data_IF_902116502095
#
_entry.id   IF_902116502095
#
_cell.length_a   1.000
_cell.length_b   1.000
_cell.length_c   1.000
_cell.angle_alpha   90.00
_cell.angle_beta   90.00
_cell.angle_gamma   90.00
#
_symmetry.space_group_name_H-M   'P 1'
#
loop_
_entity.id
_entity.type
_entity.pdbx_description
1 polymer ?
#
# COMPACT_ATOMS: atom_id res chain seq x y z
N UNK A 1 -7.92 -11.45 19.69
CA UNK A 1 -6.80 -10.59 18.89
C UNK A 1 -7.22 -9.74 18.00
N UNK A 2 -6.60 -8.30 18.41
CA UNK A 2 -7.08 -7.35 17.47
C UNK A 2 -7.15 -7.05 15.73
N UNK A 3 -8.16 -7.35 14.76
CA UNK A 3 -7.36 -7.66 13.30
C UNK A 3 -6.86 -5.59 13.17
N UNK A 4 -6.08 -5.88 12.24
CA UNK A 4 -5.58 -4.58 11.50
C UNK A 4 -5.00 -4.92 10.36
N UNK A 5 -5.51 -4.04 9.45
CA UNK A 5 -5.48 -3.55 8.06
C UNK A 5 -3.84 -3.54 7.46
N UNK A 6 -3.18 -4.23 6.45
CA UNK A 6 -2.13 -4.36 6.39
C UNK A 6 -1.70 -4.24 4.97
N UNK A 7 -0.81 -3.52 3.87
CA UNK A 7 -0.73 -3.35 2.71
C UNK A 7 0.17 -4.84 2.27
N UNK A 8 -0.65 -5.48 1.61
CA UNK A 8 -0.26 -7.11 1.36
C UNK A 8 0.90 -7.28 0.96
N UNK A 9 1.33 -6.45 0.30
CA UNK A 9 2.91 -6.14 -0.26
C UNK A 9 4.02 -6.53 1.29
N UNK A 10 3.23 -5.28 2.02
CA UNK A 10 4.20 -5.58 3.29
C UNK A 10 4.23 -7.26 3.79
N UNK A 11 2.99 -7.85 3.95
CA UNK A 11 2.94 -9.14 3.92
C UNK A 11 3.36 -10.29 3.33
N UNK A 12 4.17 -9.70 2.04
CA UNK A 12 4.88 -10.77 1.40
C UNK A 12 4.16 -11.02 0.34
N UNK A 13 2.61 -10.90 0.06
CA UNK A 13 2.52 -10.83 -1.55
C UNK A 13 2.49 -9.95 -2.70
N UNK A 14 2.80 -10.58 -3.19
CA UNK A 14 3.51 -10.07 -4.93
C UNK A 14 2.25 -9.29 -5.98
N UNK A 15 2.17 -8.43 -5.25
CA UNK A 15 0.92 -6.86 -5.76
C UNK A 15 1.36 -5.56 -5.61
N UNK A 16 2.59 -5.64 -5.83
CA UNK A 16 3.30 -4.51 -6.38
C UNK A 16 3.10 -3.57 -7.97
N UNK A 17 3.39 -3.00 -7.99
CA UNK A 17 2.95 -2.41 -9.82
C UNK A 17 4.29 -3.01 -10.55
N UNK A 18 5.56 -3.85 -10.07
CA UNK A 18 6.36 -4.56 -10.92
C UNK A 18 6.23 -5.62 -10.82
N UNK A 19 5.20 -6.39 -10.03
CA UNK A 19 4.96 -7.79 -9.75
C UNK A 19 5.67 -8.28 -8.67
N UNK A 20 5.99 -7.14 -7.83
CA UNK A 20 7.28 -7.96 -6.52
C UNK A 20 6.31 -7.35 -4.86
N UNK A 21 6.61 -8.20 -4.08
CA UNK A 21 6.81 -7.87 -2.74
C UNK A 21 7.27 -6.66 -2.44
N UNK A 22 6.59 -6.37 -1.03
CA UNK A 22 7.98 -5.91 -0.13
C UNK A 22 8.01 -6.17 1.72
N UNK A 23 7.99 -7.41 1.66
CA UNK A 23 7.97 -7.72 2.76
C UNK A 23 8.82 -7.16 3.81
N UNK A 24 8.04 -7.03 4.97
CA UNK A 24 8.19 -6.62 6.58
C UNK A 24 7.94 -7.57 7.66
N UNK A 25 9.03 -8.62 7.74
CA UNK A 25 9.06 -9.63 8.71
C UNK A 25 8.88 -8.36 10.14
N UNK A 26 9.62 -7.74 9.98
CA UNK A 26 9.92 -6.84 11.46
C UNK A 26 8.92 -6.49 11.85
N UNK A 27 7.90 -5.81 10.96
CA UNK A 27 5.93 -5.66 11.08
C UNK A 27 5.30 -6.91 11.40
N UNK A 28 5.55 -7.90 11.10
CA UNK A 28 4.68 -8.64 10.99
C UNK A 28 5.24 -9.51 12.58
N UNK A 29 6.34 -9.63 13.02
CA UNK A 29 6.48 -10.01 14.22
C UNK A 29 6.05 -8.89 15.43
N UNK A 30 6.16 -7.76 15.27
CA UNK A 30 5.74 -6.29 15.73
C UNK A 30 3.95 -6.97 16.45
N UNK A 31 3.59 -7.18 15.31
CA UNK A 31 2.35 -7.32 15.44
C UNK A 31 1.91 -8.75 16.28
N UNK A 32 2.73 -9.92 15.82
CA UNK A 32 1.83 -11.11 16.49
C UNK A 32 2.25 -10.73 18.05
N UNK A 33 3.55 -10.25 18.13
CA UNK A 33 3.90 -10.10 19.54
C UNK A 33 2.96 -9.06 20.72
N UNK A 34 2.26 -8.39 19.74
CA UNK A 34 0.87 -7.69 20.41
C UNK A 34 -0.23 -7.94 20.43
N UNK A 35 -0.18 -9.11 19.69
CA UNK A 35 -1.50 -10.21 19.36
C UNK A 35 -2.69 -9.31 18.63
N UNK A 36 -2.09 -9.10 17.50
CA UNK A 36 -2.47 -8.30 16.63
C UNK A 36 -2.60 -9.16 15.23
N UNK A 37 -3.47 -9.39 14.46
CA UNK A 37 -3.82 -10.33 13.22
C UNK A 37 -3.89 -9.40 12.06
N UNK A 38 -2.55 -9.77 11.67
CA UNK A 38 -2.81 -9.15 10.13
C UNK A 38 -4.43 -9.79 9.04
N UNK A 39 -4.39 -8.27 8.20
CA UNK A 39 -5.34 -8.84 7.62
C UNK A 39 -4.88 -8.07 5.69
N UNK A 40 -4.29 -9.09 4.77
CA UNK A 40 -3.60 -8.22 4.40
C UNK A 40 -4.86 -7.79 3.26
N UNK A 41 -4.13 -6.45 2.42
CA UNK A 41 -4.96 -5.90 1.57
C UNK A 41 -4.15 -5.18 0.19
N UNK A 42 -4.35 -5.11 -0.91
CA UNK A 42 -4.03 -4.33 -2.14
C UNK A 42 -5.00 -3.30 -2.75
N UNK A 43 -4.92 -2.01 -2.14
CA UNK A 43 -6.49 -1.47 -2.75
C UNK A 43 -6.78 -1.32 -4.60
N UNK A 44 -5.03 -1.52 -5.00
CA UNK A 44 -5.23 -1.02 -6.36
C UNK A 44 -5.54 -2.46 -6.83
N UNK A 45 -5.47 -3.48 -6.64
CA UNK A 45 -6.18 -4.84 -7.02
C UNK A 45 -7.51 -4.96 -7.04
N UNK A 46 -8.17 -4.49 -5.55
CA UNK A 46 -9.54 -4.47 -5.28
C UNK A 46 -10.50 -3.55 -5.84
N UNK A 47 -9.52 -2.43 -6.34
CA UNK A 47 -10.02 -1.65 -7.61
C UNK A 47 -10.06 -2.42 -9.07
N UNK A 48 -9.61 -3.46 -8.81
CA UNK A 48 -9.37 -4.46 -10.12
C UNK A 48 -8.15 -3.96 -11.09
N UNK A 49 -7.01 -3.14 -10.99
CA UNK A 49 -5.86 -2.97 -11.38
C UNK A 49 -5.34 -4.26 -11.54
N UNK A 50 -4.41 -4.65 -12.74
CA UNK A 50 -3.94 -5.95 -13.01
C UNK A 50 -2.60 -6.15 -11.83
N UNK A 51 -1.62 -7.42 -11.52
CA UNK A 51 -0.41 -7.35 -11.64
C UNK A 51 0.79 -8.24 -11.94
N UNK A 52 1.78 -7.40 -12.79
CA UNK A 52 2.14 -6.30 -12.91
C UNK A 52 0.76 -5.08 -13.65
N UNK A 53 1.16 -4.46 -12.87
CA UNK A 53 0.30 -2.99 -13.89
C UNK A 53 1.70 -1.52 -14.17
N UNK A 54 1.42 -0.86 -15.28
CA UNK A 54 1.67 0.40 -15.23
C UNK A 54 1.82 1.29 -13.93
N UNK A 55 2.69 1.96 -14.11
CA UNK A 55 3.05 2.66 -12.44
C UNK A 55 2.29 3.91 -12.69
N UNK A 56 1.50 4.53 -11.38
CA UNK A 56 0.37 5.70 -11.38
C UNK A 56 0.74 6.65 -10.25
N UNK A 57 0.43 7.90 -10.78
CA UNK A 57 0.48 8.96 -9.51
C UNK A 57 -0.64 10.15 -9.90
N UNK A 58 -0.85 10.40 -8.59
CA UNK A 58 -1.54 11.53 -8.54
C UNK A 58 -1.45 12.84 -9.74
N UNK A 59 -2.09 13.28 -10.58
CA UNK A 59 -1.89 14.09 -11.79
C UNK A 59 -2.03 15.18 -10.99
N UNK A 60 -1.27 16.22 -11.37
CA UNK A 60 -0.91 17.19 -10.83
C UNK A 60 -1.37 18.69 -11.43
N UNK A 61 -2.52 18.80 -12.08
CA UNK A 61 -3.21 19.51 -13.14
C UNK A 61 -4.56 19.39 -12.67
N UNK A 62 -5.40 20.44 -12.28
CA UNK A 62 -6.35 21.07 -12.16
C UNK A 62 -6.58 22.63 -11.35
N UNK A 63 -7.54 23.76 -11.85
CA UNK A 63 -7.71 24.71 -11.12
C UNK A 63 -8.68 24.05 -9.69
N UNK A 64 -8.26 25.08 -8.57
CA UNK A 64 -8.73 24.41 -7.14
C UNK A 64 -7.67 23.97 -6.40
N UNK A 65 -6.35 24.41 -6.25
CA UNK A 65 -5.43 24.06 -5.68
C UNK A 65 -4.29 23.23 -6.02
N UNK A 66 -3.26 22.10 -4.79
CA UNK A 66 -2.32 21.43 -4.99
C UNK A 66 -3.22 20.15 -5.11
N UNK A 67 -2.58 19.28 -5.99
CA UNK A 67 -2.91 18.01 -6.09
C UNK A 67 -2.75 17.24 -4.91
N UNK A 68 -3.91 16.18 -4.25
CA UNK A 68 -3.76 16.01 -3.23
C UNK A 68 -4.90 14.74 -3.13
N UNK A 69 -4.82 13.64 -2.34
CA UNK A 69 -5.80 12.83 -2.09
C UNK A 69 -6.75 12.93 -1.83
N UNK A 70 -7.06 13.84 -1.71
CA UNK A 70 -8.12 14.95 -0.96
C UNK A 70 -9.18 15.23 -2.05
N UNK A 71 -8.51 15.60 -3.28
CA UNK A 71 -8.67 16.22 -4.21
C UNK A 71 -8.94 14.94 -5.56
N UNK A 72 -8.85 14.06 -5.50
CA UNK A 72 -8.81 12.95 -5.78
C UNK A 72 -9.81 12.24 -5.53
N UNK A 73 -10.33 11.85 -3.90
CA UNK A 73 -11.05 11.78 -3.45
C UNK A 73 -12.64 12.96 -3.32
N UNK A 74 -12.81 13.75 -3.64
CA UNK A 74 -13.91 14.76 -4.54
C UNK A 74 -13.51 14.69 -5.68
N UNK A 75 -13.17 13.90 -6.33
CA UNK A 75 -13.57 14.11 -7.89
C UNK A 75 -12.33 15.50 -8.96
N UNK A 76 -12.03 15.83 -8.22
CA UNK A 76 -11.28 17.22 -8.66
C UNK A 76 -9.51 17.03 -8.94
N UNK A 77 -9.14 15.76 -8.93
CA UNK A 77 -8.18 15.42 -9.42
C UNK A 77 -7.91 14.08 -10.02
N UNK A 78 -7.18 13.77 -10.35
CA UNK A 78 -6.83 12.51 -11.00
C UNK A 78 -5.69 11.41 -10.62
N UNK A 79 -5.98 10.42 -10.96
CA UNK A 79 -4.74 8.92 -10.67
C UNK A 79 -4.70 8.97 -12.03
N UNK A 80 -3.42 9.11 -12.69
CA UNK A 80 -2.58 8.59 -13.42
C UNK A 80 -1.54 7.49 -14.03
N UNK A 81 -1.90 7.17 -15.15
CA UNK A 81 -0.04 6.16 -15.56
C UNK A 81 0.68 7.00 -15.91
N UNK A 82 1.92 6.47 -16.44
CA UNK A 82 3.11 7.54 -17.01
C UNK A 82 2.69 7.56 -18.56
N UNK A 83 1.86 6.73 -19.08
CA UNK A 83 1.17 6.81 -20.24
C UNK A 83 0.10 8.12 -20.53
N UNK A 84 -0.24 8.64 -18.83
CA UNK A 84 -1.42 9.68 -19.10
C UNK A 84 -2.79 8.64 -18.99
N UNK A 85 -2.93 7.42 -18.75
CA UNK A 85 -3.91 6.75 -18.97
C UNK A 85 -4.59 7.19 -16.95
N UNK A 86 -6.15 7.36 -17.43
CA UNK A 86 -7.00 7.80 -15.70
C UNK A 86 -7.34 6.42 -15.26
N UNK A 87 -6.76 6.48 -14.13
CA UNK A 87 -7.03 5.33 -13.00
C UNK A 87 -7.71 5.69 -11.93
N UNK A 88 -8.03 6.25 -11.76
CA UNK A 88 -8.77 7.29 -10.65
C UNK A 88 -10.09 6.22 -10.10
N UNK A 89 -10.70 5.77 -11.20
CA UNK A 89 -12.03 4.66 -10.79
C UNK A 89 -11.38 3.62 -9.93
N UNK A 90 -10.17 2.61 -10.43
CA UNK A 90 -9.70 1.88 -9.14
C UNK A 90 -8.86 1.87 -8.49
N UNK A 91 -8.21 3.76 -8.07
CA UNK A 91 -8.13 3.98 -6.88
C UNK A 91 -9.35 4.29 -5.44
N UNK A 92 -10.37 4.71 -6.36
CA UNK A 92 -11.67 5.21 -5.64
C UNK A 92 -12.12 4.02 -5.27
N UNK A 93 -12.35 2.98 -6.25
CA UNK A 93 -12.82 1.78 -5.69
C UNK A 93 -12.20 0.84 -4.60
N UNK A 94 -11.05 0.68 -5.04
CA UNK A 94 -9.93 -0.18 -3.52
C UNK A 94 -9.81 0.54 -2.39
N UNK A 95 -9.92 2.00 -2.20
CA UNK A 95 -9.93 2.88 -1.16
C UNK A 95 -11.27 2.46 -0.68
N UNK A 96 -12.61 2.64 -1.24
CA UNK A 96 -13.60 2.27 -0.61
C UNK A 96 -13.94 0.52 0.01
N UNK A 97 -13.01 -0.40 -0.85
CA UNK A 97 -13.18 -1.70 -0.09
C UNK A 97 -12.22 -1.54 0.60
N UNK A 98 -10.97 -1.04 0.71
CA UNK A 98 -10.56 -1.09 2.04
C UNK A 98 -11.16 -0.70 3.60
N UNK A 99 -11.81 0.14 3.22
CA UNK A 99 -12.79 0.88 4.35
C UNK A 99 -13.82 -0.23 4.64
N UNK A 100 -14.30 -1.02 3.58
CA UNK A 100 -15.09 -1.62 3.87
C UNK A 100 -14.67 -3.12 4.25
N UNK A 101 -13.26 -3.74 4.09
CA UNK A 101 -12.98 -4.39 4.80
C UNK A 101 -12.05 -4.12 6.27
N UNK A 102 -11.82 -2.41 6.45
CA UNK A 102 -11.59 -2.51 8.08
C UNK A 102 -13.20 -2.77 8.75
N UNK A 103 -14.22 -2.26 8.31
CA UNK A 103 -15.38 -2.84 9.02
C UNK A 103 -16.09 -3.78 9.15
N UNK A 104 -15.72 -4.57 8.20
CA UNK A 104 -16.18 -5.99 8.11
C UNK A 104 -15.64 -7.10 9.28
N UNK A 105 -14.24 -6.47 9.63
CA UNK A 105 -13.19 -7.55 10.62
C UNK A 105 -13.34 -6.61 11.52
N UNK A 106 -13.82 -5.23 11.96
CA UNK A 106 -13.41 -4.63 12.79
C UNK A 106 -11.92 -4.10 12.96
N UNK A 107 -11.44 -4.15 12.29
CA UNK A 107 -10.18 -3.28 12.12
C UNK A 107 -10.06 -1.30 11.93
N UNK A 108 -9.65 -1.20 13.28
CA UNK A 108 -9.33 0.54 13.58
C UNK A 108 -7.89 0.93 13.48
N UNK A 109 -7.44 -0.03 13.22
CA UNK A 109 -5.70 0.72 12.39
C UNK A 109 -5.54 -0.18 11.18
N UNK A 110 -4.28 0.43 10.69
CA UNK A 110 -3.92 -0.04 8.94
C UNK A 110 -2.61 0.44 9.04
N UNK A 111 -1.68 -0.76 8.31
CA UNK A 111 -0.33 -0.19 8.22
C UNK A 111 -0.29 -0.55 6.75
N UNK A 112 0.18 0.81 6.23
CA UNK A 112 0.57 0.87 4.65
C UNK A 112 1.63 1.27 4.38
N UNK A 113 1.80 0.66 3.08
CA UNK A 113 3.24 0.98 2.39
C UNK A 113 3.84 2.13 1.83
N UNK A 114 4.38 2.77 2.52
CA UNK A 114 4.75 4.19 2.34
C UNK A 114 5.07 4.57 0.80
N UNK A 115 4.75 5.98 0.61
CA UNK A 115 4.90 6.80 -1.22
C UNK A 115 4.09 5.81 -1.80
N UNK A 116 2.89 4.83 -1.85
CA UNK A 116 2.40 4.96 -2.34
C UNK A 116 1.49 5.55 -2.93
N UNK A 117 1.02 5.74 -4.45
CA UNK A 117 -0.58 6.64 -4.69
C UNK A 117 -1.57 6.08 -3.49
N UNK A 118 -1.55 5.57 -3.62
CA UNK A 118 -2.64 4.45 -2.92
C UNK A 118 -2.13 4.74 -1.34
N UNK A 119 -1.66 3.93 -0.90
CA UNK A 119 -1.04 3.70 0.34
C UNK A 119 -0.23 4.65 1.30
N UNK A 120 0.45 5.68 0.78
CA UNK A 120 1.50 6.04 1.45
C UNK A 120 0.79 7.17 2.27
N UNK A 121 1.18 7.09 3.58
CA UNK A 121 0.43 7.32 4.67
C UNK A 121 1.21 9.21 4.96
N UNK A 122 2.52 9.45 4.98
CA UNK A 122 3.16 10.85 5.11
C UNK A 122 3.37 11.17 3.67
N UNK A 123 4.21 10.29 2.92
CA UNK A 123 4.52 10.99 1.33
C UNK A 123 3.29 10.05 0.82
N UNK A 124 3.64 10.76 -0.93
CA UNK A 124 2.65 9.89 -1.91
C UNK A 124 3.53 10.06 -3.33
N UNK A 125 2.69 9.67 -4.53
CA UNK A 125 3.72 10.48 -5.56
C UNK A 125 2.52 11.32 -6.40
N UNK A 126 3.00 12.16 -6.88
CA UNK A 126 2.35 13.27 -7.65
C UNK A 126 3.30 13.73 -8.88
N UNK A 127 2.90 13.89 -10.08
CA UNK A 127 3.65 13.55 -11.31
C UNK A 127 4.77 12.70 -11.67
N UNK A 128 5.12 11.72 -11.16
CA UNK A 128 5.93 10.90 -10.75
C UNK A 128 7.20 11.17 -9.91
N UNK A 129 6.66 12.12 -8.54
CA UNK A 129 7.66 13.08 -7.70
C UNK A 129 7.17 12.53 -6.17
N UNK A 130 7.91 12.23 -5.41
CA UNK A 130 7.34 12.20 -4.38
C UNK A 130 7.18 13.21 -3.22
N UNK A 131 5.72 13.61 -3.24
CA UNK A 131 5.57 14.96 -2.36
C UNK A 131 4.90 14.75 -1.01
N UNK A 132 5.19 15.51 0.16
CA UNK A 132 4.32 15.06 1.25
C UNK A 132 2.97 15.29 1.02
N UNK A 133 1.79 13.97 2.37
CA UNK A 133 0.47 14.25 1.62
C UNK A 133 0.25 12.38 1.90
N UNK A 134 -0.41 12.15 1.82
CA UNK A 134 -1.23 10.74 1.94
C UNK A 134 -1.56 10.14 0.60
N UNK A 135 -1.70 9.07 -0.08
CA UNK A 135 -1.98 8.53 -0.63
C UNK A 135 -3.90 8.05 -0.70
N UNK A 136 -4.35 8.16 -1.66
CA UNK A 136 -6.06 7.77 -1.81
C UNK A 136 -6.47 7.19 -0.86
N UNK A 137 -5.94 5.65 -0.67
CA UNK A 137 -7.03 4.98 0.90
C UNK A 137 -6.13 5.32 2.22
N UNK A 138 -5.19 5.53 1.98
CA UNK A 138 -5.08 6.25 3.29
C UNK A 138 -5.48 7.37 3.93
N UNK A 139 -5.95 8.55 3.05
CA UNK A 139 -7.03 9.65 3.12
C UNK A 139 -8.02 9.08 3.92
N UNK A 140 -8.67 7.94 3.30
CA UNK A 140 -10.03 8.11 3.18
C UNK A 140 -10.29 6.77 4.15
N UNK A 141 -8.86 6.14 4.69
CA UNK A 141 -9.29 5.05 5.89
C UNK A 141 -8.84 6.95 7.22
N UNK A 142 -8.29 7.44 7.32
CA UNK A 142 -8.31 8.31 7.89
C UNK A 142 -9.35 9.30 8.46
N UNK A 143 -9.93 9.86 7.58
CA UNK A 143 -11.14 10.86 7.26
C UNK A 143 -12.34 9.79 8.04
N UNK A 144 -12.04 8.47 7.30
CA UNK A 144 -13.28 7.35 8.14
C UNK A 144 -12.47 6.79 9.75
N UNK A 145 -12.11 7.98 10.54
CA UNK A 145 -11.57 7.59 11.79
C UNK A 145 -10.63 6.06 12.37
N UNK A 146 -9.83 5.53 10.60
CA UNK A 146 -9.01 4.18 11.09
C UNK A 146 -7.85 5.03 11.43
N UNK A 147 -6.73 4.61 12.25
CA UNK A 147 -5.48 4.82 13.08
C UNK A 147 -4.68 4.41 11.80
N UNK A 148 -4.03 5.38 10.30
CA UNK A 148 -3.41 4.74 9.86
C UNK A 148 -1.57 4.89 9.80
N UNK A 149 -0.52 4.17 9.59
CA UNK A 149 0.66 3.91 10.67
C UNK A 149 1.77 3.20 8.42
N UNK A 150 2.12 4.44 8.10
CA UNK A 150 3.25 4.44 7.23
C UNK A 150 3.87 2.95 8.12
N UNK A 151 4.73 2.53 6.61
CA UNK A 151 5.72 1.66 6.65
C UNK A 151 6.40 1.50 5.57
N UNK A 152 7.53 1.54 5.55
CA UNK A 152 8.50 1.26 4.33
C UNK A 152 8.94 0.00 3.87
N UNK A 153 8.81 -0.97 4.61
CA UNK A 153 8.40 -2.53 4.06
C UNK A 153 10.54 -2.64 3.73
N UNK A 154 10.48 -4.27 3.52
CA UNK A 154 11.96 -5.04 3.30
C UNK A 154 12.75 -5.06 4.82
N UNK A 155 11.87 -4.83 6.01
CA UNK A 155 13.02 -5.48 6.77
C UNK A 155 12.84 -6.77 7.41
N UNK A 156 14.03 -7.20 7.77
CA UNK A 156 14.59 -8.46 7.83
C UNK A 156 14.42 -9.12 9.18
N UNK A 157 13.92 -10.28 10.13
CA UNK A 157 14.05 -10.26 11.36
C UNK A 157 15.83 -10.38 11.69
N UNK A 158 16.40 -10.95 10.89
CA UNK A 158 17.63 -10.88 11.17
C UNK A 158 19.10 -9.36 11.71
N UNK A 159 17.96 -8.26 10.78
CA UNK A 159 19.12 -6.97 10.82
C UNK A 159 18.23 -6.06 12.07
N UNK A 160 17.97 -7.25 13.45
CA UNK A 160 17.82 -6.78 14.60
C UNK A 160 18.52 -6.94 15.56
N UNK A 161 19.57 -7.39 15.56
CA UNK A 161 20.68 -7.83 16.44
C UNK A 161 21.74 -6.67 16.65
N UNK A 162 21.70 -5.90 17.54
CA UNK A 162 22.78 -5.01 17.94
C UNK A 162 23.36 -3.39 17.58
N UNK A 163 23.81 -2.25 18.26
CA UNK A 163 23.68 -0.98 18.47
C UNK A 163 24.43 -0.49 17.28
N UNK A 164 23.62 1.01 16.87
CA UNK A 164 23.72 2.14 16.84
C UNK A 164 24.70 2.28 15.78
N UNK A 165 23.98 3.00 14.67
CA UNK A 165 25.10 4.32 13.98
C UNK A 165 23.70 4.41 12.86
N UNK A 166 23.25 5.99 12.98
CA UNK A 166 22.59 6.67 11.84
C UNK A 166 22.99 6.64 10.43
N UNK A 167 22.84 6.11 9.35
CA UNK A 167 23.69 6.48 7.95
C UNK A 167 22.92 7.84 7.68
N UNK A 168 24.11 8.23 7.22
CA UNK A 168 23.89 9.56 6.81
C UNK A 168 22.99 9.92 5.34
N UNK A 169 21.96 11.34 5.23
CA UNK A 169 21.29 11.20 4.43
C UNK A 169 22.06 11.29 3.07
N UNK A 170 21.56 10.83 1.64
CA UNK A 170 22.12 10.45 0.70
C UNK A 170 22.12 12.09 0.26
N UNK A 171 22.91 12.50 -1.01
CA UNK A 171 22.66 13.90 -1.59
C UNK A 171 21.49 14.01 -2.30
N UNK A 172 20.91 14.98 -2.78
CA UNK A 172 19.84 15.12 -3.41
C UNK A 172 20.21 15.12 -4.71
N UNK A 173 19.54 14.02 -5.60
CA UNK A 173 19.55 14.00 -6.97
C UNK A 173 19.52 12.47 -7.49
N UNK A 174 18.18 12.68 -8.37
CA UNK A 174 17.89 11.56 -9.14
C UNK A 174 16.89 10.18 -8.05
N UNK A 175 15.73 10.64 -7.77
CA UNK A 175 14.75 9.26 -7.17
C UNK A 175 13.63 8.70 -7.68
N UNK A 176 13.94 7.68 -8.69
CA UNK A 176 13.46 6.58 -8.76
C UNK A 176 12.86 6.14 -7.65
N UNK A 177 11.40 4.99 -7.83
CA UNK A 177 10.68 4.57 -6.53
C UNK A 177 12.27 3.48 -6.18
N UNK A 178 12.41 3.12 -5.05
CA UNK A 178 13.61 2.53 -4.66
C UNK A 178 12.86 1.06 -4.72
N UNK A 179 13.95 0.32 -5.46
CA UNK A 179 13.17 -1.18 -5.85
C UNK A 179 13.95 -1.48 -3.73
N UNK A 180 12.74 -2.67 -3.85
CA UNK A 180 13.05 -3.64 -2.80
C UNK A 180 13.62 -4.72 -3.57
N UNK A 181 15.18 -4.61 -3.98
CA UNK A 181 15.71 -6.00 -4.93
C UNK A 181 15.77 -7.13 -4.01
N UNK A 182 14.91 -7.58 -3.74
CA UNK A 182 15.03 -9.33 -2.83
C UNK A 182 14.06 -10.36 -3.57
N UNK A 183 14.18 -11.73 -3.17
CA UNK A 183 13.57 -12.52 -4.02
C UNK A 183 12.07 -12.57 -3.30
N UNK A 184 10.79 -13.22 -4.29
CA UNK A 184 9.46 -13.65 -3.33
C UNK A 184 9.87 -14.67 -2.17
N UNK A 185 9.63 -13.86 -0.78
CA UNK A 185 9.41 -14.83 0.21
C UNK A 185 8.49 -15.51 0.34
N UNK A 186 8.19 -16.74 0.63
CA UNK A 186 7.06 -17.72 0.61
C UNK A 186 6.54 -16.84 1.82
N UNK A 187 4.83 -16.90 1.89
CA UNK A 187 4.09 -16.35 2.87
C UNK A 187 4.63 -17.32 4.46
N UNK A 188 4.56 -16.91 5.67
CA UNK A 188 5.25 -16.94 6.75
C UNK A 188 4.06 -17.50 7.50
N UNK A 189 2.46 -17.02 7.16
CA UNK A 189 1.59 -17.39 8.17
C UNK A 189 0.35 -17.55 7.00
N UNK A 190 -0.99 -17.78 6.90
CA UNK A 190 -2.36 -17.77 6.40
C UNK A 190 -3.23 -18.10 7.36
N UNK A 191 -3.38 -16.59 7.67
CA UNK A 191 -5.00 -16.17 8.30
C UNK A 191 -5.72 -17.08 7.29
N UNK A 192 -7.23 -16.92 8.26
CA UNK A 192 -8.36 -17.23 7.33
C UNK A 192 -9.21 -16.01 7.05
N UNK A 193 -8.76 -16.24 5.90
CA UNK A 193 -9.39 -14.47 5.16
C UNK A 193 -10.61 -15.38 5.27
N UNK A 194 -11.70 -14.41 5.03
CA UNK A 194 -13.41 -14.42 4.76
C UNK A 194 -13.37 -15.07 3.50
N UNK A 195 -13.84 -16.02 2.95
CA UNK A 195 -14.64 -16.24 2.15
C UNK A 195 -14.74 -15.25 0.44
N UNK A 196 -15.27 -14.23 0.82
CA UNK A 196 -15.67 -12.85 -0.09
C UNK A 196 -14.30 -12.03 -0.13
N UNK A 197 -13.46 -12.33 0.87
CA UNK A 197 -12.15 -11.35 0.95
C UNK A 197 -10.68 -12.09 -0.37
N UNK A 198 -11.54 -13.26 -0.58
CA UNK A 198 -10.13 -14.32 -1.09
C UNK A 198 -10.71 -14.05 -2.81
N UNK A 199 -9.64 -13.14 -3.61
CA UNK A 199 -9.93 -13.13 -4.73
C UNK A 199 -9.73 -14.83 -5.19
N UNK A 200 -10.23 -14.87 -6.49
CA UNK A 200 -10.56 -16.06 -7.23
C UNK A 200 -9.34 -16.64 -7.80
N UNK A 201 -8.89 -17.81 -7.59
CA UNK A 201 -7.55 -18.53 -7.46
C UNK A 201 -7.80 -17.87 -9.41
N UNK A 202 -6.73 -17.97 -10.07
CA UNK A 202 -6.90 -17.69 -11.35
C UNK A 202 -7.11 -18.73 -11.90
N UNK A 203 -7.50 -19.11 -13.24
CA UNK A 203 -7.74 -20.20 -14.64
C UNK A 203 -6.58 -21.36 -13.37
N UNK A 204 -6.75 -22.65 -13.62
CA UNK A 204 -6.18 -23.71 -13.29
C UNK A 204 -5.34 -23.79 -14.50
N UNK A 205 -4.05 -24.05 -14.93
CA UNK A 205 -3.32 -24.13 -16.04
C UNK A 205 -3.74 -25.50 -16.45
N UNK A 206 -4.51 -25.82 -17.52
CA UNK A 206 -4.74 -26.65 -18.43
C UNK A 206 -3.68 -26.99 -19.31
N UNK A 207 -2.96 -27.43 -19.13
CA UNK A 207 -2.15 -27.85 -20.40
C UNK A 207 -0.91 -28.46 -19.84
#
# INVERSE_FOLDING_TARGET
MEPVLVSACLYGRACRYDGTDCADEVLLGELEATGRVPVPFCPEEAGELPTPRPAAWIEESGAGGPASAARVLSGEARVVTGSGEDVSAAFLAGAREALLACREVGARRAYLKERSPSCGVAQTHVSGRTVPGPGVTAQLLADSGVTVVGVDGGRTASAVAGPESAPEPPPPGMSGPAACSGPPSQPLFTPEIPPHLRKPSGPAQSG
#
